data_IF_891941997075
#
_entry.id   IF_891941997075
#
_cell.length_a   1.000
_cell.length_b   1.000
_cell.length_c   1.000
_cell.angle_alpha   90.00
_cell.angle_beta   90.00
_cell.angle_gamma   90.00
#
_symmetry.space_group_name_H-M   'P 1'
#
loop_
_entity.id
_entity.type
_entity.pdbx_description
1 polymer ?
#
# COMPACT_ATOMS: atom_id res chain seq x y z
N UNK A 1 2.24 -3.19 -11.96
CA UNK A 1 1.76 -2.86 -10.78
C UNK A 1 0.87 -2.88 -10.03
N UNK A 2 0.05 -3.70 -8.95
CA UNK A 2 -0.66 -3.54 -8.25
C UNK A 2 -0.81 -2.81 -7.24
N UNK A 3 -1.96 -1.44 -6.84
CA UNK A 3 -2.08 -1.02 -5.89
C UNK A 3 -2.49 -2.12 -4.41
N UNK A 4 -1.63 -1.92 -3.36
CA UNK A 4 -2.45 -2.65 -2.12
C UNK A 4 -3.23 -1.84 -0.84
N UNK A 5 -2.94 -0.05 -1.70
CA UNK A 5 -3.07 1.11 -0.85
C UNK A 5 -3.04 2.20 -0.96
N UNK A 6 -4.36 2.82 -1.09
CA UNK A 6 -3.91 4.60 -1.07
C UNK A 6 -4.36 5.10 0.23
N UNK A 7 -3.48 6.01 0.47
CA UNK A 7 -3.81 6.79 1.32
C UNK A 7 -3.31 8.11 1.25
N UNK A 8 -3.60 9.15 2.08
CA UNK A 8 -3.18 10.53 1.56
C UNK A 8 -2.36 10.94 2.65
N UNK A 9 -1.25 12.01 2.24
CA UNK A 9 -0.29 12.41 3.02
C UNK A 9 0.22 13.21 2.90
N UNK A 10 0.77 14.17 4.03
CA UNK A 10 1.03 16.35 3.11
C UNK A 10 2.06 15.75 2.75
N UNK A 11 2.81 16.04 1.32
CA UNK A 11 4.51 16.18 0.79
C UNK A 11 4.42 17.59 0.49
N UNK A 12 5.48 18.17 0.73
CA UNK A 12 5.59 19.56 0.18
C UNK A 12 4.44 20.91 0.43
N UNK A 13 3.94 20.37 1.67
CA UNK A 13 2.71 21.31 2.36
C UNK A 13 1.63 21.35 1.29
N UNK A 14 1.01 20.17 0.81
CA UNK A 14 0.30 20.03 0.28
C UNK A 14 -0.42 18.64 0.61
N UNK A 15 -1.46 17.54 0.79
CA UNK A 15 -1.80 17.24 1.07
C UNK A 15 -2.34 16.11 -0.08
N UNK A 16 -0.99 15.04 -0.73
CA UNK A 16 -1.39 14.34 -2.34
C UNK A 16 -1.48 12.55 -1.73
N UNK A 17 -2.60 12.82 -2.72
CA UNK A 17 -2.80 10.79 -2.63
C UNK A 17 -1.28 9.98 -3.24
N UNK A 18 -1.22 8.86 -2.73
CA UNK A 18 -0.31 8.04 -2.31
C UNK A 18 -0.61 6.65 -2.38
N UNK A 19 0.02 5.93 -3.39
CA UNK A 19 -0.38 4.46 -4.00
C UNK A 19 0.85 3.19 -2.84
N UNK A 20 0.59 2.60 -2.27
CA UNK A 20 1.40 1.29 -1.69
C UNK A 20 1.73 0.15 -2.76
N UNK A 21 2.42 0.19 -3.44
CA UNK A 21 2.58 -0.71 -4.85
C UNK A 21 3.88 -2.03 -3.93
N UNK A 22 4.04 -3.04 -4.82
CA UNK A 22 4.85 -3.72 -4.84
C UNK A 22 5.51 -3.71 -6.58
N UNK A 23 6.41 -3.08 -6.35
CA UNK A 23 7.23 -2.66 -7.91
C UNK A 23 7.48 -3.56 -8.43
N UNK A 24 8.34 -5.22 -7.97
CA UNK A 24 8.53 -6.05 -8.72
C UNK A 24 8.67 -7.29 -7.57
N UNK A 25 8.85 -8.88 -8.27
CA UNK A 25 9.06 -10.21 -7.74
C UNK A 25 10.10 -9.43 -6.79
N UNK A 26 10.17 -9.82 -5.68
CA UNK A 26 11.75 -10.02 -4.75
C UNK A 26 12.67 -8.65 -4.04
N UNK A 27 11.44 -7.67 -4.53
CA UNK A 27 11.59 -6.35 -3.89
C UNK A 27 11.14 -6.63 -2.08
N UNK A 28 12.45 -5.93 -1.61
CA UNK A 28 11.93 -6.61 -0.03
C UNK A 28 11.06 -5.47 0.71
N UNK A 29 10.27 -5.00 0.05
CA UNK A 29 9.17 -4.31 0.67
C UNK A 29 8.00 -3.30 -0.15
N UNK A 30 7.04 -2.93 0.64
CA UNK A 30 6.00 -1.86 -0.08
C UNK A 30 6.98 -0.55 -0.91
N UNK A 31 6.52 -0.11 -1.57
CA UNK A 31 6.73 1.44 -2.12
C UNK A 31 5.65 2.45 -2.07
N UNK A 32 5.87 3.20 -1.42
CA UNK A 32 4.87 4.57 -1.51
C UNK A 32 5.59 5.68 -2.74
N UNK A 33 4.26 5.63 -3.97
CA UNK A 33 4.18 6.38 -4.62
C UNK A 33 3.08 7.19 -5.24
N UNK A 34 3.52 8.71 -5.21
CA UNK A 34 2.67 10.03 -5.27
C UNK A 34 1.62 9.72 -6.79
N UNK A 35 0.96 10.04 -6.22
CA UNK A 35 -0.31 10.28 -7.61
C UNK A 35 0.12 10.97 -8.66
N UNK A 36 1.02 11.61 -8.14
CA UNK A 36 1.95 12.69 -9.62
C UNK A 36 2.47 11.98 -10.21
N UNK A 37 3.21 11.09 -9.77
CA UNK A 37 4.07 10.06 -10.54
C UNK A 37 3.66 8.98 -11.17
N UNK A 38 2.60 8.79 -11.03
CA UNK A 38 2.13 7.36 -11.77
C UNK A 38 0.82 7.81 -12.76
N UNK A 39 0.70 6.78 -13.57
CA UNK A 39 -0.93 7.14 -14.47
C UNK A 39 -1.49 5.67 -14.12
N UNK A 40 -3.17 6.07 -13.79
CA UNK A 40 -3.99 5.16 -12.97
C UNK A 40 -4.86 4.22 -14.36
N UNK A 41 -4.27 3.11 -14.77
CA UNK A 41 -4.75 2.55 -15.91
C UNK A 41 -5.98 1.78 -15.79
N UNK A 42 -6.27 1.45 -14.35
CA UNK A 42 -7.23 0.66 -13.69
C UNK A 42 -7.47 1.27 -12.17
N UNK A 43 -8.97 1.98 -12.26
CA UNK A 43 -9.53 2.47 -11.51
C UNK A 43 -10.16 1.00 -10.46
N UNK A 44 -10.56 0.21 -10.49
CA UNK A 44 -11.17 -0.57 -9.36
C UNK A 44 -10.29 -0.44 -8.02
N UNK A 45 -11.16 -1.00 -7.02
CA UNK A 45 -10.99 -1.53 -5.67
C UNK A 45 -10.99 -2.46 -5.32
N UNK A 46 -10.94 -2.97 -5.67
CA UNK A 46 -11.20 -4.61 -5.77
C UNK A 46 -10.35 -4.99 -4.54
N UNK A 47 -10.62 -6.56 -3.68
CA UNK A 47 -9.70 -6.68 -2.28
C UNK A 47 -9.40 -5.46 -1.65
N UNK A 48 -10.00 -3.92 -1.77
CA UNK A 48 -9.42 -2.80 -0.59
C UNK A 48 -10.40 -2.86 0.38
N UNK A 49 -10.34 -2.66 1.41
CA UNK A 49 -11.29 -2.31 2.45
C UNK A 49 -10.77 -0.66 2.81
N UNK A 50 -12.21 -0.28 3.00
CA UNK A 50 -12.15 1.26 3.62
C UNK A 50 -11.59 1.42 5.24
N UNK A 51 -10.73 1.93 5.73
CA UNK A 51 -10.14 2.39 6.79
C UNK A 51 -9.72 3.94 7.49
N UNK A 52 -9.70 4.16 8.37
CA UNK A 52 -9.28 5.35 8.69
C UNK A 52 -8.07 5.81 8.97
N UNK A 53 -7.02 6.32 8.85
CA UNK A 53 -6.01 6.57 9.30
C UNK A 53 -5.71 7.31 10.62
N UNK A 54 -4.73 7.35 11.20
CA UNK A 54 -4.46 7.91 12.83
C UNK A 54 -5.12 9.47 13.04
N UNK A 55 -4.88 10.93 11.76
CA UNK A 55 -6.14 11.86 11.70
C UNK A 55 -7.31 11.72 11.25
N UNK A 56 -7.91 10.16 11.14
CA UNK A 56 -9.16 9.97 10.65
C UNK A 56 -9.78 10.42 8.82
N UNK A 57 -8.52 9.80 8.63
CA UNK A 57 -8.82 10.43 7.19
C UNK A 57 -9.12 9.07 6.70
N UNK A 58 -9.33 9.20 5.34
CA UNK A 58 -10.17 7.59 4.19
C UNK A 58 -8.76 7.34 4.27
N UNK A 59 -8.56 5.73 4.66
CA UNK A 59 -7.55 4.74 3.58
C UNK A 59 -8.39 3.70 2.94
N UNK A 60 -7.65 3.25 1.51
CA UNK A 60 -7.94 2.14 1.25
C UNK A 60 -7.27 1.20 1.62
N UNK A 61 -6.60 0.16 1.74
CA UNK A 61 -5.78 -1.14 2.22
C UNK A 61 -6.19 -1.99 1.93
N UNK A 62 -5.18 -3.30 1.51
CA UNK A 62 -5.44 -4.69 1.38
C UNK A 62 -5.54 -5.38 2.97
N UNK A 63 -6.60 -6.17 3.12
CA UNK A 63 -6.55 -6.40 4.73
C UNK A 63 -5.90 -7.10 5.49
N UNK A 64 -5.14 -7.55 4.79
CA UNK A 64 -3.07 -8.03 5.54
C UNK A 64 -2.65 -6.62 6.57
N UNK A 65 -2.89 -5.22 5.78
CA UNK A 65 -2.06 -4.60 6.25
C UNK A 65 -3.19 -3.61 7.14
N UNK A 66 -4.25 -4.23 7.65
CA UNK A 66 -4.57 -3.79 8.97
C UNK A 66 -4.02 -3.98 10.24
N UNK A 67 -2.83 -4.57 9.92
CA UNK A 67 -1.92 -5.21 11.44
C UNK A 67 -0.75 -3.97 10.73
N UNK A 68 -1.29 -3.46 11.58
CA UNK A 68 0.30 -2.09 11.81
C UNK A 68 1.34 -2.72 11.96
N UNK A 69 1.62 -3.74 13.08
CA UNK A 69 2.96 -4.07 13.07
C UNK A 69 3.94 -5.08 11.55
N UNK A 70 2.66 -5.69 10.83
CA UNK A 70 3.07 -6.29 9.60
C UNK A 70 2.94 -4.82 8.91
N UNK A 71 2.28 -4.36 8.37
CA UNK A 71 2.63 -3.13 7.48
C UNK A 71 4.01 -2.29 8.02
N UNK A 72 4.36 -1.68 9.49
CA UNK A 72 5.98 -1.60 9.45
C UNK A 72 6.95 -2.38 8.80
N UNK A 73 6.68 -3.69 9.09
CA UNK A 73 7.54 -4.23 8.61
C UNK A 73 7.38 -4.32 7.12
N UNK A 74 6.81 -4.39 6.37
CA UNK A 74 6.40 -4.03 4.88
C UNK A 74 7.12 -3.16 4.52
N UNK A 75 7.23 -2.00 4.83
CA UNK A 75 7.64 -0.69 4.98
C UNK A 75 8.76 -0.59 5.44
N UNK A 76 9.74 -1.23 6.44
CA UNK A 76 10.72 -1.37 7.06
C UNK A 76 11.75 -2.61 5.87
N UNK A 77 11.13 -2.76 5.00
CA UNK A 77 11.54 -3.80 3.68
C UNK A 77 12.28 -4.93 4.39
N UNK A 78 11.64 -5.83 5.75
CA UNK A 78 11.54 -6.88 6.02
C UNK A 78 11.45 -8.45 5.17
N UNK A 79 12.42 -8.95 4.55
CA UNK A 79 12.10 -9.88 3.41
C UNK A 79 11.04 -11.16 3.81
N UNK A 80 10.84 -11.16 5.22
CA UNK A 80 10.23 -12.42 5.75
C UNK A 80 8.47 -11.89 5.84
N UNK A 81 8.43 -11.10 6.09
CA UNK A 81 6.96 -10.17 5.95
C UNK A 81 6.85 -10.08 4.33
N UNK A 82 7.66 -10.04 3.41
CA UNK A 82 7.19 -9.54 2.27
C UNK A 82 6.83 -11.22 1.41
N UNK A 83 7.63 -11.72 1.59
CA UNK A 83 7.40 -13.32 1.17
C UNK A 83 6.10 -13.57 1.60
N UNK A 84 5.45 -13.62 2.73
CA UNK A 84 4.45 -13.53 3.28
C UNK A 84 3.28 -13.29 2.47
N UNK A 85 3.20 -11.76 2.47
CA UNK A 85 2.24 -11.06 1.92
C UNK A 85 2.45 -11.49 0.48
N UNK A 86 3.18 -11.64 -0.47
CA UNK A 86 2.87 -11.85 -1.79
C UNK A 86 2.70 -13.51 -2.18
N UNK A 87 2.83 -14.50 -0.90
CA UNK A 87 2.50 -15.94 -0.95
C UNK A 87 0.58 -15.71 -0.47
N UNK A 88 0.32 -14.60 0.13
CA UNK A 88 -0.71 -14.46 0.29
C UNK A 88 -1.38 -13.69 -1.06
N UNK A 89 -1.11 -12.76 -1.96
CA UNK A 89 -1.43 -11.97 -3.15
C UNK A 89 -1.77 -13.51 -3.73
N UNK A 90 -0.91 -14.23 -4.29
CA UNK A 90 -1.05 -15.41 -4.67
C UNK A 90 -2.43 -16.48 -4.84
N UNK A 91 -2.88 -16.11 -3.82
CA UNK A 91 -3.87 -17.02 -3.39
C UNK A 91 -5.38 -16.26 -3.51
N UNK A 92 -5.04 -15.61 -4.29
CA UNK A 92 -6.75 -14.67 -4.51
C UNK A 92 -6.87 -14.83 -6.35
#
# INVERSE_FOLDING_TARGET
MEVHGIYWAEYRGNVERYHLIVPELGCPGLLSVPASDCEIVDASLDGLVLTKDTRGKDAFIHPMLLDREYLDQLIEHDEGAMEKFIAELNKQ
#
